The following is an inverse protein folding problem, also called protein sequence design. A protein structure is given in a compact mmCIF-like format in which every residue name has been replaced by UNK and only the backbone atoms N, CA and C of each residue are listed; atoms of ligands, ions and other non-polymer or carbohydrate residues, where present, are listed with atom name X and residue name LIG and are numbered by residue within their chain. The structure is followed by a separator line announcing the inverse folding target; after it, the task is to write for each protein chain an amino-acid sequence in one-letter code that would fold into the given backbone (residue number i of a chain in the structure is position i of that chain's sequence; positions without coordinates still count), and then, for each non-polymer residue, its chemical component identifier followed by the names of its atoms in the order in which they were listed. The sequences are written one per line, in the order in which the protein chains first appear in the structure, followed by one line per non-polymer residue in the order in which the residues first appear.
data_IF_773332411282
#
_entry.id   IF_773332411282
#
_cell.length_a   1.000
_cell.length_b   1.000
_cell.length_c   1.000
_cell.angle_alpha   90.00
_cell.angle_beta   90.00
_cell.angle_gamma   90.00
#
_symmetry.space_group_name_H-M   'P 1'
#
loop_
_entity.id
_entity.type
_entity.pdbx_description
1 polymer ?
#
# COMPACT_ATOMS: atom_id res chain seq x y z
N UNK A 1 6.81 -12.04 14.00
CA UNK A 1 7.40 -12.75 12.91
C UNK A 1 8.93 -11.64 12.07
N UNK A 2 9.64 -11.76 11.57
CA UNK A 2 10.81 -11.45 10.70
C UNK A 2 10.86 -11.82 9.24
N UNK A 3 10.78 -11.09 8.64
CA UNK A 3 11.32 -11.31 6.98
C UNK A 3 12.28 -10.52 6.71
N UNK A 4 13.63 -10.88 5.72
CA UNK A 4 14.71 -10.26 5.34
C UNK A 4 14.36 -9.34 3.96
N UNK A 5 14.70 -8.77 3.67
CA UNK A 5 14.82 -7.56 2.26
C UNK A 5 16.43 -7.02 2.72
N UNK A 6 17.23 -8.18 1.85
CA UNK A 6 18.63 -8.39 1.83
C UNK A 6 19.10 -8.54 3.31
N UNK A 7 19.84 -7.39 3.76
CA UNK A 7 20.33 -7.50 5.05
C UNK A 7 19.26 -6.48 5.71
N UNK A 8 17.97 -5.78 5.49
CA UNK A 8 17.01 -4.95 6.17
C UNK A 8 15.85 -6.18 6.94
N UNK A 9 15.97 -6.17 8.12
CA UNK A 9 14.50 -6.67 9.18
C UNK A 9 13.75 -6.17 8.49
N UNK A 10 12.31 -7.04 8.31
CA UNK A 10 11.13 -6.37 8.53
C UNK A 10 10.83 -7.08 9.29
N UNK A 11 9.81 -6.38 10.12
CA UNK A 11 8.61 -6.75 11.00
C UNK A 11 7.20 -7.37 10.59
N UNK A 12 6.81 -8.32 10.40
CA UNK A 12 5.67 -8.79 10.05
C UNK A 12 4.63 -9.64 10.95
N UNK A 13 3.37 -9.61 11.13
CA UNK A 13 2.64 -10.42 11.51
C UNK A 13 1.81 -10.91 10.75
N UNK A 14 1.88 -12.36 10.69
CA UNK A 14 1.18 -13.28 9.93
C UNK A 14 -0.25 -13.80 10.45
N UNK A 15 -1.60 -13.72 10.20
CA UNK A 15 -2.38 -14.34 10.59
C UNK A 15 -3.14 -14.95 9.66
N UNK A 16 -3.83 -16.49 9.91
CA UNK A 16 -4.66 -17.52 8.95
C UNK A 16 -6.26 -17.36 9.43
N UNK A 17 -7.02 -17.74 8.75
CA UNK A 17 -8.51 -18.30 8.77
C UNK A 17 -7.94 -19.79 9.40
N UNK A 18 -9.31 -20.09 9.82
CA UNK A 18 -9.07 -21.76 9.90
C UNK A 18 -9.67 -22.98 8.90
N UNK A 19 -8.82 -22.56 7.79
CA UNK A 19 -8.02 -23.03 6.40
C UNK A 19 -7.20 -24.27 6.53
N UNK A 20 -7.04 -25.21 5.65
CA UNK A 20 -5.94 -26.06 5.52
C UNK A 20 -5.32 -25.07 4.56
N UNK A 21 -5.70 -24.49 3.72
CA UNK A 21 -5.32 -23.61 2.05
C UNK A 21 -5.97 -22.46 2.21
N UNK A 22 -5.52 -21.50 1.48
CA UNK A 22 -6.08 -20.00 1.68
C UNK A 22 -5.16 -19.50 0.44
N UNK A 23 -5.85 -18.12 0.32
CA UNK A 23 -5.07 -17.09 -0.56
C UNK A 23 -4.27 -16.51 0.45
N UNK A 24 -3.81 -15.42 0.10
CA UNK A 24 -2.60 -14.62 1.01
C UNK A 24 -2.63 -13.14 0.71
N UNK A 25 -3.36 -12.40 1.62
CA UNK A 25 -2.97 -10.86 1.12
C UNK A 25 -1.67 -10.06 2.16
N UNK A 26 -0.80 -9.76 1.30
CA UNK A 26 0.64 -9.07 1.72
C UNK A 26 -0.38 -7.27 1.70
N UNK A 27 0.16 -6.89 3.63
CA UNK A 27 -0.91 -5.74 3.65
C UNK A 27 0.30 -4.70 3.87
N UNK A 28 0.33 -3.38 3.17
CA UNK A 28 0.89 -2.09 3.58
C UNK A 28 0.66 -1.45 3.98
N UNK A 29 1.32 -0.37 5.41
CA UNK A 29 0.63 0.56 5.69
C UNK A 29 1.39 2.14 4.90
N UNK A 30 0.44 3.21 5.34
CA UNK A 30 0.77 4.20 4.95
C UNK A 30 2.40 4.83 5.29
N UNK A 31 2.50 6.44 4.90
CA UNK A 31 3.35 7.38 5.60
C UNK A 31 3.33 7.50 7.14
N UNK A 32 4.92 7.46 7.22
CA UNK A 32 4.57 7.19 8.84
C UNK A 32 3.48 6.60 9.75
N UNK A 33 3.10 5.89 9.31
CA UNK A 33 2.35 4.73 9.79
C UNK A 33 2.73 3.50 10.28
N UNK A 34 2.33 2.04 10.65
CA UNK A 34 2.67 1.11 11.21
C UNK A 34 1.88 0.02 11.06
N UNK A 35 2.01 -1.35 10.99
CA UNK A 35 1.17 -2.61 10.20
C UNK A 35 0.32 -3.07 11.80
N UNK A 36 0.07 -2.03 13.08
CA UNK A 36 -0.87 -2.46 13.99
C UNK A 36 -1.64 -1.12 14.38
N UNK A 37 -1.65 -0.28 13.37
CA UNK A 37 -2.89 0.66 13.06
C UNK A 37 -3.96 0.09 13.16
N UNK A 38 -5.17 0.94 14.01
CA UNK A 38 -6.73 0.42 14.44
C UNK A 38 -7.32 0.06 13.15
N UNK A 39 -7.26 1.09 11.92
CA UNK A 39 -7.70 1.34 10.59
C UNK A 39 -6.72 -0.11 9.57
N UNK A 40 -5.66 -0.12 10.04
CA UNK A 40 -4.98 -1.35 9.21
C UNK A 40 -5.35 -2.91 9.66
N UNK A 41 -5.28 -3.18 10.86
CA UNK A 41 -5.50 -4.16 11.81
C UNK A 41 -7.24 -4.53 11.14
N UNK A 42 -8.24 -3.98 11.37
CA UNK A 42 -9.87 -3.77 11.15
C UNK A 42 -9.81 -4.20 9.47
N UNK A 43 -8.95 -3.74 8.73
CA UNK A 43 -9.29 -3.91 7.15
C UNK A 43 -8.30 -5.57 6.81
N UNK A 44 -7.60 -5.94 7.88
CA UNK A 44 -7.12 -7.57 7.52
C UNK A 44 -7.87 -8.36 8.36
N UNK A 45 -8.98 -7.85 9.20
CA UNK A 45 -9.45 -8.52 9.88
C UNK A 45 -11.01 -8.87 8.88
N UNK A 46 -11.52 -7.68 7.98
CA UNK A 46 -12.15 -8.02 6.69
C UNK A 46 -11.70 -9.20 6.26
N UNK A 47 -10.18 -9.18 5.56
CA UNK A 47 -9.82 -10.09 4.60
C UNK A 47 -10.01 -11.73 5.23
N UNK A 48 -9.84 -11.33 6.53
CA UNK A 48 -9.33 -12.95 6.99
C UNK A 48 -10.95 -13.53 7.69
N UNK A 49 -12.00 -12.78 7.44
CA UNK A 49 -13.26 -12.99 7.64
C UNK A 49 -13.96 -13.61 6.26
N UNK A 50 -13.55 -12.84 4.90
CA UNK A 50 -13.71 -13.33 3.93
C UNK A 50 -13.15 -14.82 3.62
N UNK A 51 -11.97 -15.41 4.47
CA UNK A 51 -11.17 -16.37 4.03
C UNK A 51 -9.94 -16.03 3.84
N UNK A 52 -9.01 -15.40 3.79
CA UNK A 52 -7.93 -14.96 3.52
C UNK A 52 -6.72 -14.79 4.38
N UNK A 53 -5.51 -15.31 4.49
CA UNK A 53 -4.82 -15.19 5.14
C UNK A 53 -4.32 -14.00 5.41
N UNK A 54 -3.44 -13.17 5.89
CA UNK A 54 -3.27 -11.64 6.05
C UNK A 54 -1.80 -11.48 6.78
N UNK A 55 -0.58 -10.90 6.01
CA UNK A 55 0.60 -10.64 6.24
C UNK A 55 0.85 -9.12 6.25
N UNK A 56 0.67 -8.87 7.54
CA UNK A 56 0.84 -7.29 7.72
C UNK A 56 2.39 -6.47 7.94
N UNK A 57 2.77 -6.22 7.26
CA UNK A 57 4.46 -6.01 6.69
C UNK A 57 4.50 -4.61 7.58
N UNK A 58 5.52 -4.02 8.54
CA UNK A 58 6.02 -3.18 8.82
C UNK A 58 6.79 -2.55 7.89
N UNK A 59 7.28 -1.39 6.84
CA UNK A 59 7.98 -0.89 5.96
C UNK A 59 9.76 -0.23 6.69
N UNK A 60 10.37 -0.77 5.94
CA UNK A 60 11.85 0.29 5.63
C UNK A 60 11.70 1.23 6.58
N UNK A 61 12.35 1.54 7.96
CA UNK A 61 12.48 2.65 8.52
C UNK A 61 10.82 2.66 9.28
N UNK A 62 10.03 1.92 9.26
CA UNK A 62 8.72 1.70 10.34
C UNK A 62 8.88 1.23 11.46
N UNK A 63 7.94 1.33 11.96
CA UNK A 63 7.25 0.36 13.19
C UNK A 63 8.51 -0.37 13.63
N UNK A 64 8.41 -1.73 13.81
CA UNK A 64 9.44 -2.54 14.38
C UNK A 64 10.52 -3.31 13.50
N UNK A 65 10.58 -2.22 12.04
CA UNK A 65 11.70 -2.69 11.11
C UNK A 65 12.64 -1.98 11.25
N UNK A 66 13.50 -2.98 10.64
CA UNK A 66 15.44 -2.38 10.58
C UNK A 66 14.95 -0.76 9.63
N UNK A 67 16.25 -0.10 9.69
CA UNK A 67 16.44 0.94 8.75
C UNK A 67 15.70 2.63 9.78
N UNK A 68 16.24 3.31 8.98
CA UNK A 68 15.37 4.74 9.71
C UNK A 68 14.16 5.51 8.72
N UNK A 69 13.39 6.36 9.44
CA UNK A 69 12.33 7.11 8.74
C UNK A 69 13.25 7.74 7.39
N UNK A 70 13.90 8.55 8.00
CA UNK A 70 15.19 9.47 7.07
C UNK A 70 15.02 9.38 6.13
N UNK A 71 15.80 7.61 5.90
CA UNK A 71 16.28 6.94 4.66
C UNK A 71 15.39 5.99 3.54
N UNK A 72 13.83 6.06 4.23
CA UNK A 72 12.88 5.45 3.29
C UNK A 72 13.07 5.97 2.09
N UNK A 73 12.41 5.15 1.01
CA UNK A 73 12.03 5.86 -0.49
C UNK A 73 11.11 4.91 -1.06
N UNK A 74 10.39 5.03 -1.91
CA UNK A 74 9.15 4.26 -2.71
C UNK A 74 9.75 2.81 -3.20
N UNK A 75 11.19 3.25 -3.56
CA UNK A 75 11.62 1.72 -4.15
C UNK A 75 12.15 0.72 -2.93
N UNK A 76 12.45 1.54 -1.76
CA UNK A 76 12.81 0.71 -0.53
C UNK A 76 11.63 -0.01 -0.28
N UNK A 77 10.44 0.62 -0.12
CA UNK A 77 9.47 0.16 0.22
C UNK A 77 9.01 -1.46 -0.93
N UNK A 78 9.27 -0.68 -2.18
CA UNK A 78 8.75 -1.91 -3.68
C UNK A 78 9.46 -3.22 -3.36
N UNK A 79 10.76 -2.68 -2.70
CA UNK A 79 12.07 -4.10 -2.73
C UNK A 79 11.39 -4.87 -1.27
N UNK A 80 11.23 -4.68 -0.22
CA UNK A 80 10.39 -4.58 1.03
C UNK A 80 9.12 -5.39 0.62
N UNK A 81 8.13 -5.06 0.22
CA UNK A 81 6.93 -5.74 -0.43
C UNK A 81 7.36 -6.98 -1.36
N UNK A 82 8.46 -6.85 -2.50
CA UNK A 82 9.12 -8.37 -3.62
C UNK A 82 9.76 -9.15 -2.28
N UNK A 83 10.29 -8.80 -1.20
CA UNK A 83 10.68 -9.82 -0.37
C UNK A 83 9.53 -10.16 0.56
N UNK A 84 8.42 -9.84 1.07
CA UNK A 84 7.05 -10.29 1.88
C UNK A 84 6.67 -11.09 0.86
N UNK A 85 6.54 -10.72 -0.62
CA UNK A 85 5.83 -11.87 -1.28
C UNK A 85 6.85 -13.01 -1.81
N UNK A 86 8.27 -12.98 -1.84
CA UNK A 86 8.77 -14.14 -2.02
C UNK A 86 8.57 -15.14 -0.76
N UNK A 87 8.46 -14.47 0.55
CA UNK A 87 7.99 -15.40 1.97
C UNK A 87 6.92 -15.93 1.69
N UNK A 88 5.98 -14.82 1.25
CA UNK A 88 4.19 -15.93 1.04
C UNK A 88 4.48 -16.93 -0.10
N UNK A 89 5.24 -17.03 -1.07
CA UNK A 89 5.37 -17.99 -2.24
C UNK A 89 6.00 -19.25 -1.33
N UNK A 90 6.81 -18.82 -0.28
CA UNK A 90 7.63 -20.09 -0.03
C UNK A 90 6.54 -20.71 0.77
N UNK A 91 5.24 -20.14 1.71
CA UNK A 91 4.63 -21.29 2.02
C UNK A 91 3.79 -21.77 1.64
N UNK A 92 3.35 -23.07 1.35
CA UNK A 92 2.86 -24.45 0.40
C UNK A 92 1.21 -24.37 0.30
N UNK A 93 1.33 -23.30 2.13
CA UNK A 93 -0.98 -24.07 1.83
C UNK A 93 -1.37 -22.39 1.41
N UNK A 94 -0.50 -21.50 1.22
CA UNK A 94 -0.69 -20.19 -0.09
C UNK A 94 -1.29 -20.39 -2.04
N UNK A 95 -2.37 -20.06 -1.84
CA UNK A 95 -3.15 -20.45 -3.01
C UNK A 95 -3.09 -19.91 -3.88
N UNK A 96 -2.76 -18.21 -3.82
CA UNK A 96 -2.24 -17.00 -4.10
C UNK A 96 -2.37 -16.09 -3.49
N UNK A 97 -1.67 -15.07 -3.78
CA UNK A 97 -1.77 -13.75 -3.63
C UNK A 97 -1.74 -12.35 -4.00
N UNK A 98 -2.34 -11.93 -2.65
CA UNK A 98 -2.70 -10.51 -3.25
C UNK A 98 -2.03 -9.46 -2.69
N UNK A 99 -2.43 -8.08 -2.84
CA UNK A 99 -1.64 -6.72 -2.40
C UNK A 99 -2.74 -6.00 -1.75
N UNK A 100 -2.64 -5.70 -0.74
CA UNK A 100 -3.19 -4.16 -0.01
C UNK A 100 -2.68 -3.24 0.39
N UNK A 101 -3.08 -2.20 -0.30
CA UNK A 101 -1.87 -0.99 0.33
C UNK A 101 -2.74 0.27 0.65
N UNK A 102 -2.60 0.95 1.83
CA UNK A 102 -3.00 2.38 2.30
C UNK A 102 -1.81 3.55 2.10
N UNK A 103 -2.16 4.54 1.30
CA UNK A 103 -1.89 5.85 1.08
C UNK A 103 -0.54 5.41 0.19
N UNK A 104 0.60 5.70 0.59
CA UNK A 104 1.81 5.72 0.04
C UNK A 104 1.75 3.56 0.18
N UNK A 105 1.65 2.98 1.05
CA UNK A 105 1.27 1.10 1.07
C UNK A 105 0.42 1.12 0.07
N UNK A 106 -0.38 1.99 -0.82
CA UNK A 106 -1.65 1.44 -1.92
C UNK A 106 -0.40 2.12 -3.17
N UNK A 107 -0.13 2.71 -3.55
CA UNK A 107 1.02 3.63 -4.55
C UNK A 107 2.16 2.10 -4.32
N UNK A 108 3.23 1.85 -3.51
CA UNK A 108 3.79 0.85 -3.46
C UNK A 108 3.58 -0.30 -4.08
N UNK A 109 2.79 -1.05 -3.16
CA UNK A 109 1.52 -1.85 -3.60
C UNK A 109 1.24 -2.23 -5.12
N UNK A 110 0.50 -0.72 -5.96
CA UNK A 110 0.49 -0.59 -7.32
C UNK A 110 1.88 -1.21 -8.05
N UNK A 111 2.77 -0.48 -7.63
CA UNK A 111 3.93 -0.40 -8.36
C UNK A 111 4.65 -2.08 -8.17
N UNK A 112 4.56 -3.01 -7.16
CA UNK A 112 5.00 -3.84 -6.83
C UNK A 112 4.30 -4.87 -7.55
N UNK A 113 2.80 -4.59 -7.87
CA UNK A 113 1.90 -5.34 -8.90
C UNK A 113 2.62 -5.20 -10.36
N UNK A 114 2.62 -4.33 -10.76
CA UNK A 114 3.11 -4.12 -12.18
C UNK A 114 4.52 -4.14 -12.34
N UNK A 115 5.56 -4.63 -11.42
CA UNK A 115 6.97 -5.03 -11.51
C UNK A 115 6.86 -6.78 -11.45
N UNK A 116 5.56 -7.43 -11.05
CA UNK A 116 5.56 -8.80 -10.57
C UNK A 116 4.10 -9.22 -11.20
N UNK A 117 3.39 -8.87 -12.50
CA UNK A 117 2.04 -9.03 -12.72
C UNK A 117 1.12 -10.33 -12.22
N UNK A 118 1.75 -11.25 -12.84
CA UNK A 118 2.11 -12.60 -12.86
C UNK A 118 1.96 -13.10 -11.20
N UNK A 119 2.32 -12.62 -10.71
CA UNK A 119 1.93 -13.43 -9.09
C UNK A 119 1.19 -12.96 -8.24
N UNK A 120 0.53 -11.48 -8.46
CA UNK A 120 -0.39 -11.18 -8.09
C UNK A 120 -2.19 -11.52 -8.58
N UNK A 121 -2.80 -11.65 -7.54
CA UNK A 121 -4.12 -12.14 -7.73
C UNK A 121 -5.30 -11.23 -8.38
N UNK A 122 -4.95 -9.77 -7.78
CA UNK A 122 -5.92 -8.65 -7.29
C UNK A 122 -5.18 -7.61 -6.12
N UNK A 123 -5.89 -6.88 -6.23
CA UNK A 123 -5.05 -5.52 -5.59
C UNK A 123 -6.65 -5.04 -4.70
N UNK A 124 -6.06 -4.52 -3.48
CA UNK A 124 -7.20 -3.93 -2.54
C UNK A 124 -6.05 -2.24 -2.32
N UNK A 125 -6.51 -1.40 -2.40
CA UNK A 125 -5.90 -0.31 -2.68
C UNK A 125 -6.95 1.01 -2.01
N UNK A 126 -6.45 1.19 -0.70
CA UNK A 126 -7.23 2.20 0.13
C UNK A 126 -6.39 3.61 -0.04
N UNK A 127 -7.37 4.57 -0.31
CA UNK A 127 -6.75 5.84 -0.92
C UNK A 127 -4.80 5.97 -1.02
N UNK A 128 -5.00 5.63 -2.85
CA UNK A 128 -3.66 5.56 -2.98
C UNK A 128 -2.95 6.73 -2.55
N UNK A 129 -1.97 6.60 -2.70
CA UNK A 129 -0.77 8.33 -2.53
C UNK A 129 -0.45 8.44 -4.23
N UNK A 130 -1.12 8.16 -5.02
CA UNK A 130 -0.65 8.27 -6.64
C UNK A 130 -0.24 9.95 -6.92
N UNK A 131 -0.86 10.43 -6.32
CA UNK A 131 0.27 11.79 -6.34
C UNK A 131 1.28 12.05 -6.29
N UNK A 132 1.98 11.21 -5.15
CA UNK A 132 3.56 11.50 -4.69
C UNK A 132 4.14 11.81 -5.78
N UNK A 133 4.56 10.82 -6.80
CA UNK A 133 6.09 11.31 -8.08
C UNK A 133 5.61 12.74 -9.08
N UNK A 134 4.12 13.06 -8.65
CA UNK A 134 4.15 14.12 -9.67
C UNK A 134 4.65 15.97 -8.62
N UNK A 135 4.08 15.13 -7.23
CA UNK A 135 4.10 16.31 -6.31
C UNK A 135 5.54 16.54 -6.28
N UNK A 136 6.58 15.14 -6.23
CA UNK A 136 8.25 15.23 -6.44
C UNK A 136 8.51 16.05 -7.48
N UNK A 137 8.05 15.94 -8.82
CA UNK A 137 8.35 16.45 -9.66
C UNK A 137 8.14 17.84 -10.01
N UNK A 138 7.23 18.32 -9.12
CA UNK A 138 6.33 19.63 -8.98
C UNK A 138 6.56 20.58 -7.97
N UNK A 139 7.56 19.99 -7.15
CA UNK A 139 8.37 20.04 -5.85
C UNK A 139 7.40 20.52 -4.64
N UNK A 140 6.26 19.84 -4.63
CA UNK A 140 5.29 20.48 -3.57
C UNK A 140 5.00 18.58 -3.02
N UNK A 141 5.87 18.36 -1.88
CA UNK A 141 6.19 17.08 -0.94
C UNK A 141 5.56 17.64 -0.07
N UNK A 142 4.46 16.61 0.46
CA UNK A 142 4.16 16.44 2.06
C UNK A 142 4.20 17.94 2.81
N UNK A 143 3.37 19.19 2.16
CA UNK A 143 3.05 20.44 2.57
C UNK A 143 4.37 21.29 2.50
N UNK A 144 5.57 21.06 2.20
CA UNK A 144 6.70 21.75 1.98
C UNK A 144 6.85 21.93 0.25
N UNK A 145 7.51 23.55 0.08
CA UNK A 145 7.69 23.68 -1.23
C UNK A 145 9.10 23.94 -1.57
N UNK A 146 9.78 23.15 -2.45
CA UNK A 146 11.20 22.46 -2.50
C UNK A 146 11.45 22.79 -4.44
N UNK A 147 12.89 23.80 -5.14
CA UNK A 147 12.98 23.25 -6.21
C UNK A 147 13.39 22.18 -6.49
N UNK A 148 12.65 21.58 -7.07
CA UNK A 148 12.76 20.33 -7.93
C UNK A 148 13.60 20.07 -8.59
N UNK A 149 14.46 20.68 -8.72
CA UNK A 149 15.69 20.64 -9.83
C UNK A 149 16.87 20.43 -8.90
N UNK A 150 16.54 21.21 -7.46
CA UNK A 150 18.25 21.29 -6.29
C UNK A 150 17.30 20.76 -4.99
N UNK A 151 17.30 19.54 -5.11
CA UNK A 151 16.78 19.22 -4.04
C UNK A 151 17.13 18.40 -2.86
N UNK A 152 16.97 19.36 -1.62
CA UNK A 152 18.24 19.61 -0.63
C UNK A 152 17.99 17.91 0.09
N UNK A 153 19.44 17.73 0.57
CA UNK A 153 19.77 16.27 1.36
C UNK A 153 18.52 16.13 2.53
N UNK A 154 18.50 16.98 3.19
CA UNK A 154 17.16 17.02 4.30
C UNK A 154 16.52 17.39 4.19
N UNK A 155 15.29 17.34 4.44
CA UNK A 155 13.24 18.05 3.98
C UNK A 155 13.12 17.65 6.01
N UNK A 156 12.70 19.03 6.50
CA UNK A 156 11.89 18.76 7.59
C UNK A 156 10.51 18.92 7.29
N UNK A 157 9.94 17.66 8.14
CA UNK A 157 8.60 17.42 8.40
C UNK A 157 7.67 17.62 9.80
N UNK A 158 6.59 17.68 9.59
CA UNK A 158 6.06 18.18 10.97
C UNK A 158 6.10 16.97 11.74
N UNK A 159 6.45 17.39 13.12
CA UNK A 159 6.27 16.53 13.89
C UNK A 159 7.99 16.04 14.47
N UNK A 160 8.91 17.13 14.15
CA UNK A 160 10.41 16.67 14.30
C UNK A 160 11.11 15.53 13.11
N UNK A 161 10.22 14.91 12.47
CA UNK A 161 10.57 13.87 11.25
C UNK A 161 11.16 14.74 10.35
N UNK A 162 11.99 13.82 9.74
CA UNK A 162 12.97 14.28 8.52
C UNK A 162 13.09 13.29 7.59
N UNK A 163 13.33 13.58 6.29
CA UNK A 163 13.13 12.78 4.97
C UNK A 163 14.30 13.13 4.40
N UNK A 164 14.90 12.58 3.73
CA UNK A 164 16.25 12.68 2.78
C UNK A 164 15.85 13.07 2.03
N UNK A 165 15.95 13.81 1.08
CA UNK A 165 16.02 14.44 -0.46
C UNK A 165 15.94 13.06 -1.67
N UNK A 166 16.53 11.64 -0.96
CA UNK A 166 16.61 10.57 -2.28
C UNK A 166 14.81 10.43 -2.61
N UNK A 167 14.10 10.34 -1.34
CA UNK A 167 12.90 9.87 -1.15
C UNK A 167 12.30 10.77 -2.35
N UNK A 168 12.48 12.12 -2.23
CA UNK A 168 11.68 12.98 -3.23
C UNK A 168 12.77 12.68 -4.85
N UNK A 169 14.28 12.79 -4.75
CA UNK A 169 15.04 12.57 -6.27
C UNK A 169 14.22 10.85 -6.48
N UNK A 170 14.28 9.83 -5.92
CA UNK A 170 13.44 8.50 -6.35
C UNK A 170 12.46 8.54 -6.60
N UNK A 171 11.69 9.17 -5.79
CA UNK A 171 9.96 9.39 -6.39
C UNK A 171 9.39 10.56 -7.67
N UNK A 172 10.89 11.49 -8.21
CA UNK A 172 10.34 12.26 -9.19
C UNK A 172 10.55 11.13 -10.45
N UNK A 173 11.20 9.67 -10.38
CA UNK A 173 11.60 8.71 -11.15
C UNK A 173 10.36 7.48 -11.93
N UNK A 174 9.18 7.99 -10.69
CA UNK A 174 8.01 6.74 -10.87
C UNK A 174 7.36 7.21 -11.80
N UNK A 175 6.69 6.14 -12.64
CA UNK A 175 5.94 6.50 -13.34
C UNK A 175 4.49 5.34 -13.17
N UNK A 176 3.78 5.89 -12.05
CA UNK A 176 2.44 5.47 -11.88
C UNK A 176 1.68 4.72 -13.23
N UNK A 177 1.79 5.22 -14.00
CA UNK A 177 0.65 5.18 -14.92
C UNK A 177 1.14 3.92 -15.68
N UNK A 178 3.06 3.48 -15.71
CA UNK A 178 2.90 2.32 -16.02
C UNK A 178 3.23 1.21 -15.53
N UNK A 179 2.97 1.24 -14.16
CA UNK A 179 2.81 0.30 -13.05
C UNK A 179 1.30 -0.04 -12.94
N UNK A 180 0.27 0.76 -13.62
CA UNK A 180 -1.29 0.23 -13.59
C UNK A 180 -1.60 -0.54 -15.28
N UNK A 181 -1.00 0.11 -15.93
CA UNK A 181 -1.35 -0.47 -17.29
C UNK A 181 -0.34 -1.71 -17.62
N UNK A 182 0.52 -2.17 -16.57
CA UNK A 182 1.11 -3.47 -16.78
C UNK A 182 0.34 -4.92 -15.42
N UNK A 183 -0.90 -4.25 -14.97
CA UNK A 183 -1.02 -4.98 -13.80
C UNK A 183 -2.69 -5.25 -14.50
N UNK A 184 -2.45 -6.59 -14.78
CA UNK A 184 -3.93 -7.01 -15.56
C UNK A 184 -5.03 -7.74 -14.42
N UNK A 185 -4.79 -7.69 -13.17
CA UNK A 185 -5.56 -8.49 -12.70
C UNK A 185 -7.06 -7.51 -11.67
N UNK A 186 -7.42 -7.73 -11.11
CA UNK A 186 -9.22 -6.86 -10.61
C UNK A 186 -8.15 -6.33 -9.77
N UNK A 187 -9.18 -4.97 -8.98
CA UNK A 187 -8.48 -3.94 -8.65
C UNK A 187 -9.85 -3.68 -7.58
N UNK A 188 -9.66 -3.18 -6.56
CA UNK A 188 -10.69 -2.64 -5.42
C UNK A 188 -9.77 -1.82 -5.01
N UNK A 189 -10.47 -0.18 -5.41
CA UNK A 189 -9.97 0.87 -5.15
C UNK A 189 -11.33 1.71 -3.95
N UNK A 190 -10.56 1.70 -2.74
CA UNK A 190 -11.74 2.59 -1.42
C UNK A 190 -10.84 3.99 -1.06
N UNK A 191 -11.78 4.82 -1.19
CA UNK A 191 -11.32 6.52 -1.42
C UNK A 191 -13.08 7.36 -0.29
N UNK A 192 -12.21 7.82 0.38
CA UNK A 192 -13.27 9.02 1.36
C UNK A 192 -13.60 9.87 -0.05
N UNK A 193 -14.66 10.85 0.51
CA UNK A 193 -14.82 12.02 -0.69
C UNK A 193 -14.22 13.00 0.68
N UNK A 194 -13.89 12.78 1.95
CA UNK A 194 -13.29 14.03 2.48
C UNK A 194 -12.02 13.66 3.25
N UNK A 195 -11.64 13.55 2.00
CA UNK A 195 -10.09 12.95 2.44
C UNK A 195 -9.18 14.30 1.85
N UNK A 196 -8.45 15.09 2.72
CA UNK A 196 -7.97 16.08 3.12
C UNK A 196 -6.28 16.04 2.19
N UNK A 197 -6.05 14.48 2.40
CA UNK A 197 -4.67 14.62 2.43
C UNK A 197 -4.20 14.01 0.82
N UNK A 198 -4.80 13.20 0.30
CA UNK A 198 -4.64 12.41 -1.11
C UNK A 198 -6.01 12.83 -1.54
N UNK A 199 -6.15 13.13 -3.14
CA UNK A 199 -6.90 13.71 -3.74
C UNK A 199 -7.75 12.44 -4.61
N UNK A 200 -8.98 12.33 -4.30
CA UNK A 200 -10.35 11.52 -4.78
C UNK A 200 -9.75 11.45 -5.76
N UNK A 201 -9.41 12.46 -6.75
CA UNK A 201 -9.09 12.44 -8.44
C UNK A 201 -8.48 11.58 -9.34
N UNK A 202 -7.36 11.51 -7.98
CA UNK A 202 -6.18 10.43 -8.73
C UNK A 202 -6.88 8.92 -8.14
N UNK A 203 -7.21 8.56 -7.73
CA UNK A 203 -8.44 7.49 -7.35
C UNK A 203 -9.11 7.26 -8.69
N UNK A 204 -9.99 8.01 -9.08
CA UNK A 204 -10.98 8.10 -10.12
C UNK A 204 -10.11 7.72 -11.33
N UNK A 205 -8.91 8.75 -11.52
CA UNK A 205 -8.06 8.64 -12.80
C UNK A 205 -7.71 6.98 -13.12
N UNK A 206 -7.43 6.83 -11.78
CA UNK A 206 -6.65 5.25 -11.86
C UNK A 206 -7.75 3.97 -11.95
N UNK A 207 -9.35 4.17 -11.61
CA UNK A 207 -9.62 3.47 -11.90
C UNK A 207 -10.60 3.50 -12.90
N UNK A 208 -10.39 4.80 -13.89
CA UNK A 208 -10.15 4.48 -15.24
C UNK A 208 -9.09 3.71 -16.41
N UNK A 209 -8.20 3.75 -15.69
CA UNK A 209 -6.76 2.84 -16.01
C UNK A 209 -6.77 2.07 -15.98
N UNK A 210 -6.94 1.35 -14.97
CA UNK A 210 -7.17 0.10 -14.93
C UNK A 210 -8.11 -0.97 -15.80
N UNK A 211 -7.93 -2.11 -15.66
CA UNK A 211 -8.09 -3.31 -17.28
C UNK A 211 -9.58 -3.53 -16.45
N UNK A 212 -9.74 -4.06 -14.92
CA UNK A 212 -10.46 -4.30 -14.35
C UNK A 212 -10.52 -3.50 -12.84
N UNK A 213 -11.22 -2.68 -12.74
CA UNK A 213 -10.97 -1.79 -11.18
C UNK A 213 -12.86 -1.43 -11.29
N UNK A 214 -12.77 -1.57 -9.62
CA UNK A 214 -13.91 -0.96 -9.14
C UNK A 214 -12.92 -0.24 -7.89
N UNK A 215 -14.01 1.10 -7.81
CA UNK A 215 -13.75 2.50 -7.46
C UNK A 215 -14.78 2.67 -6.11
N UNK A 216 -14.66 2.53 -4.86
CA UNK A 216 -15.70 3.00 -4.10
C UNK A 216 -15.48 4.32 -3.32
N UNK A 217 -16.47 5.12 -3.35
CA UNK A 217 -16.18 6.58 -2.79
C UNK A 217 -16.75 6.35 -2.00
N UNK A 218 -16.75 6.44 -0.32
CA UNK A 218 -16.74 6.32 0.71
C UNK A 218 -17.16 7.47 0.97
N UNK A 219 -18.82 7.76 0.98
CA UNK A 219 -18.78 9.18 1.42
C UNK A 219 -18.89 9.47 3.30
N UNK A 220 -18.45 10.85 3.57
CA UNK A 220 -18.67 11.25 5.08
C UNK A 220 -17.15 10.81 5.11
N UNK A 221 -16.41 9.89 4.91
CA UNK A 221 -15.05 9.15 4.79
C UNK A 221 -13.41 9.98 4.89
N UNK A 222 -12.53 10.06 5.50
CA UNK A 222 -11.74 10.68 5.66
C UNK A 222 -10.28 9.57 5.06
N UNK A 223 -9.35 10.20 5.06
CA UNK A 223 -7.57 9.33 4.26
C UNK A 223 -7.26 8.11 5.60
N UNK A 224 -7.81 8.37 6.90
CA UNK A 224 -7.50 7.52 7.48
C UNK A 224 -8.54 5.81 7.84
N UNK A 225 -9.78 6.25 7.09
CA UNK A 225 -10.98 5.10 7.13
C UNK A 225 -11.47 4.88 8.53
N UNK A 226 -11.15 6.22 9.77
CA UNK A 226 -11.98 6.30 11.05
C UNK A 226 -13.26 6.06 10.97
N UNK A 227 -14.31 6.92 10.59
CA UNK A 227 -15.95 7.31 10.47
C UNK A 227 -16.66 6.15 10.33
N UNK A 228 -16.38 5.86 9.14
CA UNK A 228 -17.50 4.60 8.85
C UNK A 228 -16.51 2.95 8.67
N UNK A 229 -15.59 2.58 9.95
CA UNK A 229 -14.45 1.27 9.49
C UNK A 229 -15.54 -0.57 9.48
N UNK A 230 -16.58 -0.06 9.42
CA UNK A 230 -17.70 -1.34 9.30
C UNK A 230 -17.99 -0.96 8.26
N UNK A 231 -17.95 -0.30 7.31
CA UNK A 231 -18.43 0.15 5.54
C UNK A 231 -17.56 -0.22 4.69
N UNK A 232 -15.91 -0.15 5.42
CA UNK A 232 -14.77 -0.48 4.77
C UNK A 232 -14.87 -1.86 4.93
N UNK A 233 -14.72 -3.00 5.99
CA UNK A 233 -14.26 -3.93 5.74
C UNK A 233 -15.98 -4.48 5.11
N UNK A 234 -16.64 -4.28 4.79
CA UNK A 234 -17.94 -5.00 4.27
C UNK A 234 -17.72 -4.71 2.84
N UNK A 235 -17.09 -3.92 2.07
CA UNK A 235 -16.80 -3.65 1.12
C UNK A 235 -15.21 -4.31 0.50
N UNK A 236 -14.15 -4.71 1.49
CA UNK A 236 -13.29 -5.11 1.31
C UNK A 236 -13.96 -6.76 1.48
N UNK A 237 -14.48 -7.32 2.07
CA UNK A 237 -15.28 -8.47 2.27
C UNK A 237 -15.57 -8.89 1.49
N UNK A 238 -17.16 -8.69 1.13
CA UNK A 238 -17.90 -8.46 0.18
C UNK A 238 -16.59 -8.85 -1.24
N UNK A 239 -16.07 -7.53 -1.55
CA UNK A 239 -15.34 -8.24 -2.80
C UNK A 239 -13.94 -9.23 -3.15
N UNK A 240 -13.58 -9.35 -1.86
CA UNK A 240 -12.77 -10.61 -2.23
C UNK A 240 -13.33 -12.07 -2.08
N UNK A 241 -14.04 -11.81 -1.65
CA UNK A 241 -15.63 -13.42 -1.77
C UNK A 241 -15.60 -13.34 -3.21
N UNK A 242 -16.49 -12.20 -3.87
CA UNK A 242 -16.18 -12.46 -4.84
C UNK A 242 -15.27 -12.97 -6.11
N UNK A 243 -13.88 -12.44 -5.90
CA UNK A 243 -12.58 -13.38 -6.09
C UNK A 243 -12.51 -14.37 -5.71
N UNK A 244 -12.41 -14.85 -4.53
CA UNK A 244 -12.38 -16.30 -4.62
C UNK A 244 -13.29 -17.61 -5.10
N UNK A 245 -14.14 -17.07 -6.12
CA UNK A 245 -14.51 -18.49 -6.31
C UNK A 245 -15.49 -19.58 -6.23
N UNK A 246 -16.46 -18.97 -5.08
CA UNK A 246 -16.90 -19.47 -3.97
C UNK A 246 -18.58 -19.25 -4.12
#
# INVERSE_FOLDING_TARGET
MTIFDDQTRLSAVLERPERERCPLVVFIHGFSSTKDKPHNIASCEAMREAGFATLRVDMYGHGESGGTFRNHTLFRWVSGILAAMDYAKSLDWVTGLYLSGHSQGGLTAALAAGMAPDLVRGLILRAPAFMIPRCAREGNMLGRSLDPRHVPDEIPLYGGLVLSGNYVRTAQTVHVEEAIDRFPGPVLILHGDEDDMVPLQDSVDAAKRYRDARLEVMRGETHHFDRHPEIMKDLIRSWLISQSGV
#
